data_IF_467846966879
#
_entry.id   IF_467846966879
#
_cell.length_a   1.000
_cell.length_b   1.000
_cell.length_c   1.000
_cell.angle_alpha   90.00
_cell.angle_beta   90.00
_cell.angle_gamma   90.00
#
_symmetry.space_group_name_H-M   'P 1'
#
loop_
_entity.id
_entity.type
_entity.pdbx_description
1 polymer ?
#
# COMPACT_ATOMS: atom_id res chain seq x y z
N UNK A 1 12.68 -23.44 -2.32
CA UNK A 1 11.60 -24.03 -3.42
C UNK A 1 10.40 -23.12 -3.88
N UNK A 2 10.64 -22.22 -5.23
CA UNK A 2 9.54 -21.02 -5.86
C UNK A 2 8.85 -21.94 -6.58
N UNK A 3 7.43 -21.20 -6.41
CA UNK A 3 6.54 -21.74 -6.86
C UNK A 3 5.73 -20.81 -7.93
N UNK A 4 6.53 -20.80 -9.06
CA UNK A 4 5.95 -19.66 -10.10
C UNK A 4 4.62 -20.37 -10.80
N UNK A 5 3.60 -19.78 -10.83
CA UNK A 5 2.11 -19.99 -11.45
C UNK A 5 2.34 -19.23 -12.38
N UNK A 6 2.41 -19.97 -13.79
CA UNK A 6 2.06 -19.20 -15.08
C UNK A 6 0.48 -20.48 -15.56
N UNK A 7 -0.48 -19.86 -16.07
CA UNK A 7 -1.82 -20.39 -16.35
C UNK A 7 -2.17 -21.04 -16.86
N UNK A 8 -0.78 -22.83 -16.74
CA UNK A 8 -0.95 -23.74 -17.31
C UNK A 8 -0.05 -24.96 -16.69
N UNK A 9 0.87 -24.68 -15.65
CA UNK A 9 1.49 -25.73 -14.94
C UNK A 9 2.47 -24.95 -13.69
N UNK A 10 2.55 -25.54 -12.83
CA UNK A 10 3.46 -25.52 -11.38
C UNK A 10 4.92 -25.99 -12.02
N UNK A 11 5.83 -25.41 -11.50
CA UNK A 11 7.15 -25.78 -11.72
C UNK A 11 7.66 -25.73 -10.51
N UNK A 12 8.33 -27.12 -9.93
CA UNK A 12 9.34 -26.87 -8.91
C UNK A 12 10.70 -26.62 -9.79
N UNK A 13 11.53 -25.43 -8.96
CA UNK A 13 12.81 -25.22 -9.04
C UNK A 13 13.87 -25.71 -7.63
N UNK A 14 14.54 -26.55 -7.88
CA UNK A 14 15.73 -27.40 -6.69
C UNK A 14 16.40 -25.68 -6.69
N UNK A 15 17.14 -24.99 -5.58
CA UNK A 15 17.39 -23.95 -5.12
C UNK A 15 19.19 -24.40 -5.32
N UNK A 16 19.22 -25.91 -6.63
CA UNK A 16 20.82 -26.00 -7.02
C UNK A 16 20.90 -25.10 -8.72
N UNK A 17 19.58 -25.30 -8.86
CA UNK A 17 19.51 -24.63 -10.39
C UNK A 17 19.43 -22.88 -10.45
N UNK A 18 19.40 -22.43 -9.25
CA UNK A 18 19.14 -21.26 -8.65
C UNK A 18 20.54 -20.10 -8.97
N UNK A 19 21.23 -19.90 -10.20
CA UNK A 19 22.28 -19.23 -10.33
C UNK A 19 22.28 -17.35 -10.10
N UNK A 20 22.82 -16.96 -9.16
CA UNK A 20 23.18 -15.54 -9.23
C UNK A 20 24.07 -14.77 -9.71
N UNK A 21 23.95 -13.71 -10.11
CA UNK A 21 25.08 -12.88 -11.38
C UNK A 21 26.28 -12.71 -10.51
N UNK A 22 27.15 -13.23 -10.27
CA UNK A 22 28.67 -13.23 -9.62
C UNK A 22 29.40 -11.93 -10.28
N UNK A 23 30.47 -11.11 -9.72
CA UNK A 23 31.31 -10.98 -10.46
C UNK A 23 33.14 -12.11 -10.03
N UNK A 24 33.69 -11.51 -11.10
CA UNK A 24 35.19 -12.02 -11.33
C UNK A 24 35.59 -13.02 -9.91
N UNK A 25 35.22 -12.35 -8.71
CA UNK A 25 35.47 -12.36 -7.51
C UNK A 25 34.25 -13.41 -6.96
N UNK A 26 33.20 -14.13 -7.83
CA UNK A 26 32.31 -15.01 -6.97
C UNK A 26 30.98 -13.88 -5.69
N UNK A 27 31.20 -12.34 -6.13
CA UNK A 27 30.37 -12.16 -5.28
C UNK A 27 29.34 -11.32 -6.05
N UNK A 28 27.96 -11.39 -5.66
CA UNK A 28 26.52 -11.27 -5.95
C UNK A 28 26.59 -9.76 -6.38
N UNK A 29 26.34 -9.46 -7.76
CA UNK A 29 26.61 -7.95 -8.15
C UNK A 29 25.60 -7.23 -8.81
N UNK A 30 24.11 -8.02 -8.84
CA UNK A 30 22.59 -7.72 -9.17
C UNK A 30 21.44 -9.11 -8.59
N UNK A 31 20.73 -8.12 -8.09
CA UNK A 31 19.81 -8.40 -7.17
C UNK A 31 18.59 -9.12 -7.82
N UNK A 32 19.15 -9.74 -9.45
CA UNK A 32 18.11 -10.18 -10.66
C UNK A 32 18.79 -11.38 -10.31
N UNK A 33 17.82 -12.35 -10.12
CA UNK A 33 18.08 -14.04 -9.92
C UNK A 33 17.81 -14.80 -11.62
N UNK A 34 18.77 -15.08 -12.21
CA UNK A 34 18.82 -15.66 -13.62
C UNK A 34 18.34 -17.31 -13.14
N UNK A 35 17.35 -17.76 -13.59
CA UNK A 35 16.94 -18.98 -14.02
C UNK A 35 16.85 -19.90 -15.30
N UNK A 36 18.09 -20.32 -15.57
CA UNK A 36 18.18 -21.36 -16.70
C UNK A 36 17.45 -22.01 -16.82
N UNK A 37 16.28 -22.44 -17.11
CA UNK A 37 15.39 -24.40 -17.54
C UNK A 37 15.92 -24.27 -18.55
N UNK A 38 16.12 -25.81 -19.03
CA UNK A 38 16.72 -26.50 -20.17
C UNK A 38 15.64 -27.51 -20.27
N UNK A 39 14.57 -27.31 -21.54
CA UNK A 39 13.86 -28.05 -21.77
C UNK A 39 14.54 -29.16 -22.66
N UNK A 40 13.62 -30.47 -23.19
CA UNK A 40 14.63 -31.35 -24.07
C UNK A 40 14.12 -30.99 -25.36
N UNK A 41 13.83 -30.04 -25.85
CA UNK A 41 14.07 -28.69 -26.79
C UNK A 41 15.41 -28.01 -26.67
N UNK A 42 15.61 -27.84 -26.14
CA UNK A 42 17.18 -26.66 -25.72
C UNK A 42 16.54 -25.52 -25.95
N UNK A 43 15.61 -25.02 -25.26
CA UNK A 43 15.00 -23.35 -24.95
C UNK A 43 15.45 -23.40 -23.61
N UNK A 44 15.93 -22.09 -23.55
CA UNK A 44 16.74 -21.25 -22.57
C UNK A 44 15.67 -20.57 -22.20
N UNK A 45 15.09 -20.60 -21.15
CA UNK A 45 14.12 -19.25 -20.42
C UNK A 45 15.45 -18.40 -19.36
N UNK A 46 14.88 -17.15 -19.40
CA UNK A 46 15.62 -16.15 -18.77
C UNK A 46 14.54 -15.25 -17.95
N UNK A 47 14.31 -16.09 -16.70
CA UNK A 47 13.41 -15.28 -15.75
C UNK A 47 14.45 -14.04 -14.86
N UNK A 48 14.07 -12.84 -14.63
CA UNK A 48 14.39 -11.74 -14.21
C UNK A 48 13.42 -11.48 -12.54
N UNK A 49 13.49 -11.54 -11.59
CA UNK A 49 12.93 -11.89 -10.14
C UNK A 49 13.94 -10.72 -9.86
N UNK A 50 13.27 -9.72 -9.02
CA UNK A 50 14.33 -8.80 -7.98
C UNK A 50 14.19 -8.82 -6.49
N UNK A 51 14.78 -8.69 -5.88
CA UNK A 51 14.33 -9.23 -4.62
C UNK A 51 13.85 -7.63 -3.92
N UNK A 52 12.61 -8.37 -3.27
CA UNK A 52 12.18 -7.34 -2.35
C UNK A 52 10.73 -6.80 -3.03
N UNK A 53 9.88 -6.75 -4.10
CA UNK A 53 8.81 -6.67 -4.29
C UNK A 53 7.53 -7.56 -4.07
N UNK A 54 6.60 -6.97 -3.72
CA UNK A 54 5.65 -8.27 -3.19
C UNK A 54 5.00 -9.38 -4.22
N UNK A 55 5.06 -10.53 -3.70
CA UNK A 55 5.24 -11.59 -4.81
C UNK A 55 4.02 -11.85 -6.36
N UNK A 56 3.50 -10.77 -6.25
CA UNK A 56 2.66 -10.70 -7.36
C UNK A 56 2.74 -10.57 -8.76
N UNK A 57 3.71 -9.61 -8.95
CA UNK A 57 4.58 -9.35 -10.63
C UNK A 57 5.81 -10.05 -11.05
N UNK A 58 6.04 -11.09 -11.30
CA UNK A 58 7.40 -11.36 -12.22
C UNK A 58 6.68 -11.35 -13.12
N UNK A 59 7.54 -10.81 -14.37
CA UNK A 59 7.24 -10.16 -15.87
C UNK A 59 8.37 -11.68 -16.35
N UNK A 60 7.91 -12.85 -17.06
CA UNK A 60 8.72 -13.55 -17.56
C UNK A 60 8.67 -13.26 -19.09
N UNK A 61 9.78 -12.83 -19.58
CA UNK A 61 9.57 -12.83 -20.78
C UNK A 61 10.71 -13.99 -21.68
N UNK A 62 10.10 -14.69 -22.56
CA UNK A 62 10.35 -16.04 -23.32
C UNK A 62 10.73 -15.38 -24.64
N UNK A 63 12.24 -15.85 -24.54
CA UNK A 63 12.46 -15.53 -26.38
C UNK A 63 12.92 -16.64 -27.02
N UNK A 64 11.68 -16.86 -27.89
CA UNK A 64 11.99 -18.15 -29.06
C UNK A 64 13.12 -18.14 -30.17
N UNK A 65 14.35 -18.83 -30.26
CA UNK A 65 15.31 -18.58 -31.09
C UNK A 65 15.84 -17.14 -31.14
N UNK A 66 17.57 -17.91 -30.46
CA UNK A 66 18.83 -16.83 -30.62
C UNK A 66 19.01 -15.51 -31.65
N UNK A 67 18.19 -14.65 -31.89
CA UNK A 67 18.86 -13.61 -32.98
C UNK A 67 18.10 -12.53 -31.48
N UNK A 68 19.57 -11.57 -31.21
CA UNK A 68 19.18 -10.62 -30.39
C UNK A 68 19.34 -9.30 -31.50
N UNK A 69 17.90 -9.29 -31.98
CA UNK A 69 18.23 -7.56 -32.58
C UNK A 69 18.63 -7.05 -32.07
N UNK A 70 20.02 -6.23 -32.58
CA UNK A 70 20.86 -4.88 -32.03
C UNK A 70 19.66 -3.64 -31.56
N UNK A 71 19.30 -3.70 -30.19
CA UNK A 71 18.80 -2.85 -29.47
C UNK A 71 18.80 -1.42 -30.27
N UNK A 72 17.81 -0.76 -31.16
CA UNK A 72 18.42 0.49 -31.65
C UNK A 72 17.87 1.11 -30.10
N UNK A 73 18.74 1.85 -30.27
CA UNK A 73 18.89 2.87 -28.98
C UNK A 73 17.02 3.67 -29.73
N UNK A 74 16.72 3.85 -28.42
CA UNK A 74 14.99 3.91 -28.12
C UNK A 74 15.43 5.52 -27.90
N UNK A 75 14.70 6.48 -28.84
CA UNK A 75 14.62 8.08 -28.41
C UNK A 75 14.97 8.65 -27.09
N UNK A 76 16.16 8.89 -26.62
CA UNK A 76 15.65 9.07 -24.93
C UNK A 76 14.48 10.24 -25.09
N UNK A 77 13.49 9.54 -23.88
CA UNK A 77 12.33 10.23 -23.59
C UNK A 77 12.92 11.51 -22.99
N UNK A 78 12.09 12.63 -23.48
CA UNK A 78 12.51 13.85 -22.36
C UNK A 78 12.67 13.76 -21.14
N UNK A 79 13.72 14.15 -20.45
CA UNK A 79 13.70 13.90 -19.19
C UNK A 79 12.94 14.44 -18.54
N UNK A 80 11.56 13.67 -17.92
CA UNK A 80 10.78 14.36 -17.13
C UNK A 80 11.30 15.07 -16.01
N UNK A 81 10.48 16.74 -15.95
CA UNK A 81 11.10 17.47 -15.04
C UNK A 81 10.80 16.47 -13.90
N UNK A 82 11.94 17.06 -13.01
CA UNK A 82 12.39 16.28 -11.61
C UNK A 82 10.64 16.57 -10.41
N UNK A 83 10.15 15.45 -10.19
CA UNK A 83 8.87 15.43 -9.83
C UNK A 83 8.82 16.29 -8.37
N UNK A 84 7.80 17.64 -8.15
CA UNK A 84 7.86 18.45 -7.26
C UNK A 84 8.07 17.69 -6.07
N UNK A 85 9.22 18.63 -5.43
CA UNK A 85 9.88 17.65 -4.35
C UNK A 85 8.64 18.15 -3.39
N UNK A 86 7.96 17.69 -2.61
CA UNK A 86 6.88 17.55 -1.56
C UNK A 86 7.56 17.63 -0.57
N UNK A 87 6.84 19.22 0.01
CA UNK A 87 8.02 19.77 1.10
C UNK A 87 7.71 18.46 2.65
N UNK A 88 8.69 17.62 2.77
CA UNK A 88 8.56 17.38 4.55
C UNK A 88 7.47 18.19 4.94
N UNK A 89 6.15 17.11 5.29
CA UNK A 89 4.90 17.96 6.21
C UNK A 89 5.26 18.16 7.61
N UNK A 90 5.54 19.39 7.59
CA UNK A 90 5.75 19.91 9.04
C UNK A 90 4.64 19.83 10.00
N UNK A 91 4.89 20.14 11.46
CA UNK A 91 3.84 19.99 12.17
C UNK A 91 2.38 20.36 11.75
N UNK A 92 1.27 19.75 11.91
CA UNK A 92 -0.23 19.94 11.16
C UNK A 92 -0.71 20.76 11.81
N UNK A 93 -1.15 22.09 11.31
CA UNK A 93 -1.48 23.34 11.55
C UNK A 93 -3.03 23.21 12.69
N UNK A 94 -3.98 22.08 12.13
CA UNK A 94 -4.77 21.33 12.84
C UNK A 94 -4.90 20.14 12.38
N UNK A 95 -5.34 19.28 13.45
CA UNK A 95 -5.43 18.11 13.18
C UNK A 95 -7.10 17.28 13.02
N UNK A 96 -7.39 16.77 12.26
CA UNK A 96 -8.81 16.56 11.83
C UNK A 96 -8.56 15.14 11.30
N UNK A 97 -9.64 14.04 11.67
CA UNK A 97 -9.29 12.60 11.73
C UNK A 97 -11.11 12.14 11.32
N UNK A 98 -10.95 11.65 9.95
CA UNK A 98 -11.57 10.89 9.32
C UNK A 98 -11.59 9.57 8.93
N UNK A 99 -12.22 8.73 10.06
CA UNK A 99 -12.01 6.91 10.01
C UNK A 99 -13.84 6.71 8.71
N UNK A 100 -13.42 6.19 8.05
CA UNK A 100 -14.20 5.78 6.69
C UNK A 100 -14.30 4.28 6.98
N UNK A 101 -15.49 4.27 6.82
CA UNK A 101 -15.73 2.52 6.60
C UNK A 101 -17.18 1.77 5.87
N UNK A 102 -17.58 0.60 6.18
CA UNK A 102 -18.81 0.60 5.59
C UNK A 102 -20.03 -0.35 5.89
N UNK A 103 -20.91 0.26 6.39
CA UNK A 103 -22.05 -0.19 7.08
C UNK A 103 -22.70 -1.59 7.09
N UNK A 104 -22.59 -1.97 5.17
CA UNK A 104 -23.65 -2.75 5.02
C UNK A 104 -22.76 -4.45 5.60
N UNK A 105 -23.77 -4.73 6.10
CA UNK A 105 -23.95 -5.91 7.11
C UNK A 105 -22.71 -7.02 6.47
N UNK A 106 -23.19 -7.47 4.71
CA UNK A 106 -21.36 -8.38 4.41
C UNK A 106 -20.05 -7.55 4.64
N UNK A 107 -20.02 -6.36 4.33
CA UNK A 107 -18.59 -5.92 4.97
C UNK A 107 -18.60 -5.73 6.04
N UNK A 108 -19.58 -5.46 6.97
CA UNK A 108 -19.05 -5.45 8.13
C UNK A 108 -18.51 -6.84 8.94
N UNK A 109 -19.52 -7.96 8.42
CA UNK A 109 -18.80 -9.60 9.01
C UNK A 109 -16.99 -9.43 7.92
N UNK A 110 -16.75 -9.45 7.22
CA UNK A 110 -15.42 -9.37 6.64
C UNK A 110 -14.48 -8.45 7.57
N UNK A 111 -14.79 -7.81 8.12
CA UNK A 111 -13.87 -7.01 8.73
C UNK A 111 -13.26 -8.01 10.10
N UNK A 112 -11.75 -7.60 10.59
CA UNK A 112 -10.94 -8.14 10.90
C UNK A 112 -11.75 -7.89 12.58
N UNK A 113 -11.11 -8.53 13.82
CA UNK A 113 -11.85 -7.86 15.37
C UNK A 113 -11.05 -6.50 15.50
N UNK A 114 -9.96 -6.71 14.83
CA UNK A 114 -8.95 -5.52 15.19
C UNK A 114 -9.16 -4.19 14.76
N UNK A 115 -10.01 -4.20 13.36
CA UNK A 115 -10.87 -3.16 12.76
C UNK A 115 -11.89 -2.55 13.15
N UNK A 116 -12.85 -3.84 13.39
CA UNK A 116 -13.54 -3.43 14.59
C UNK A 116 -13.88 -2.86 15.53
N UNK A 117 -12.57 -3.37 16.28
CA UNK A 117 -12.26 -2.84 17.62
C UNK A 117 -12.13 -1.28 17.46
N UNK A 118 -10.94 -0.94 16.19
CA UNK A 118 -10.04 0.72 16.28
C UNK A 118 -11.89 1.87 15.66
N UNK A 119 -12.94 0.88 15.40
CA UNK A 119 -14.18 1.78 15.22
C UNK A 119 -14.67 1.56 16.14
N UNK A 120 -15.03 0.93 16.82
CA UNK A 120 -15.85 0.92 17.90
C UNK A 120 -15.14 1.60 19.97
N UNK A 121 -13.93 1.79 19.40
CA UNK A 121 -13.32 1.98 20.67
C UNK A 121 -13.26 3.32 21.17
N UNK A 122 -13.93 2.65 22.49
CA UNK A 122 -14.10 4.45 23.24
C UNK A 122 -12.84 4.72 23.87
N UNK A 123 -10.98 4.36 23.69
CA UNK A 123 -9.83 4.73 24.38
C UNK A 123 -9.47 5.48 22.79
N UNK A 124 -9.82 5.14 21.50
CA UNK A 124 -9.57 6.01 20.10
C UNK A 124 -10.74 7.06 20.20
N UNK A 125 -11.87 7.41 20.47
CA UNK A 125 -12.40 8.40 20.35
C UNK A 125 -11.85 9.35 21.18
N UNK A 126 -11.72 8.90 22.99
CA UNK A 126 -10.75 9.52 24.49
C UNK A 126 -9.60 10.26 23.64
N UNK A 127 -8.25 9.53 22.93
CA UNK A 127 -7.70 10.34 21.90
C UNK A 127 -7.67 11.17 21.39
N UNK A 128 -8.83 11.09 20.34
CA UNK A 128 -9.05 11.77 19.47
C UNK A 128 -9.93 13.21 19.46
N UNK A 129 -10.64 13.10 20.85
CA UNK A 129 -11.18 14.12 21.31
C UNK A 129 -10.13 15.17 22.02
N UNK A 130 -9.19 14.54 22.90
CA UNK A 130 -8.45 15.09 23.61
C UNK A 130 -7.18 16.14 22.61
N UNK A 131 -7.01 15.18 21.13
CA UNK A 131 -5.76 15.46 20.58
C UNK A 131 -6.23 16.33 19.31
N UNK A 132 -7.48 16.29 18.32
CA UNK A 132 -8.44 16.63 17.36
C UNK A 132 -8.78 18.22 18.01
N UNK A 133 -8.29 18.80 16.97
CA UNK A 133 -8.42 20.40 16.73
C UNK A 133 -10.39 20.72 16.62
N UNK A 134 -10.62 21.17 17.85
CA UNK A 134 -12.00 21.30 18.19
C UNK A 134 -12.44 22.14 16.86
N UNK A 135 -14.28 21.41 16.62
CA UNK A 135 -15.07 22.17 15.32
C UNK A 135 -16.47 22.44 16.51
N UNK A 136 -16.60 23.91 16.79
CA UNK A 136 -18.01 24.18 17.33
C UNK A 136 -17.60 23.14 18.92
N UNK A 137 -16.40 23.22 19.57
CA UNK A 137 -16.46 22.72 20.98
C UNK A 137 -16.45 21.32 20.74
N UNK A 138 -16.50 21.03 19.70
CA UNK A 138 -16.24 19.31 19.75
C UNK A 138 -15.06 18.77 19.20
N UNK A 139 -14.56 17.49 19.98
CA UNK A 139 -13.59 16.95 19.08
C UNK A 139 -13.31 16.98 17.33
N UNK A 140 -12.29 17.31 16.59
CA UNK A 140 -12.52 17.13 15.02
C UNK A 140 -12.34 16.31 14.72
N UNK A 141 -13.13 15.27 14.46
CA UNK A 141 -13.31 13.86 14.08
C UNK A 141 -14.43 13.14 13.52
N UNK A 142 -14.65 12.71 13.03
CA UNK A 142 -15.59 11.38 12.54
C UNK A 142 -15.42 10.12 12.25
N UNK A 143 -16.50 9.51 12.16
CA UNK A 143 -16.53 8.44 11.94
C UNK A 143 -17.64 8.03 10.80
N UNK A 144 -17.78 7.80 9.35
CA UNK A 144 -18.59 7.91 8.75
C UNK A 144 -18.45 6.43 7.73
N UNK A 145 -19.46 6.18 7.39
CA UNK A 145 -19.65 5.39 6.20
C UNK A 145 -19.76 6.03 4.66
N UNK A 146 -18.89 5.41 4.21
CA UNK A 146 -18.66 5.20 2.80
C UNK A 146 -19.79 6.42 2.00
N UNK A 147 -20.72 5.70 2.28
CA UNK A 147 -22.43 6.33 1.56
C UNK A 147 -22.93 7.54 2.56
N UNK A 148 -22.76 7.53 3.42
CA UNK A 148 -22.70 8.58 4.18
C UNK A 148 -23.04 10.31 3.83
N UNK A 149 -24.10 10.51 3.74
CA UNK A 149 -24.41 12.08 3.15
C UNK A 149 -24.11 13.00 4.71
N UNK A 150 -22.91 14.27 3.86
CA UNK A 150 -22.43 15.49 4.70
C UNK A 150 -22.83 16.32 3.90
N UNK A 151 -23.65 16.68 3.65
CA UNK A 151 -24.27 18.14 3.27
C UNK A 151 -24.16 19.02 3.75
N UNK A 152 -24.75 18.63 5.07
CA UNK A 152 -25.28 19.73 6.11
C UNK A 152 -23.74 19.96 7.32
N UNK A 153 -22.79 18.91 6.72
CA UNK A 153 -21.25 18.93 7.68
C UNK A 153 -20.88 20.47 7.63
N UNK A 154 -19.73 20.62 8.46
CA UNK A 154 -18.75 21.47 7.91
C UNK A 154 -17.99 21.20 6.69
N UNK A 155 -17.38 22.81 5.92
CA UNK A 155 -16.62 22.19 4.50
C UNK A 155 -15.48 21.32 5.08
N UNK A 156 -14.64 21.47 5.74
CA UNK A 156 -13.81 20.34 6.15
C UNK A 156 -13.91 18.86 5.72
N UNK A 157 -15.13 18.67 6.23
CA UNK A 157 -16.15 16.77 6.30
C UNK A 157 -16.68 17.01 5.48
N UNK A 158 -17.18 18.17 4.15
CA UNK A 158 -17.36 17.81 2.61
C UNK A 158 -16.12 17.57 1.81
N UNK A 159 -15.10 18.00 2.39
CA UNK A 159 -13.78 18.01 1.78
C UNK A 159 -13.01 16.70 1.72
N UNK A 160 -13.02 16.32 2.84
CA UNK A 160 -12.32 14.99 3.38
C UNK A 160 -13.16 13.87 2.91
N UNK A 161 -14.68 13.51 3.35
CA UNK A 161 -15.58 12.66 2.65
C UNK A 161 -15.37 12.43 0.99
N UNK A 162 -15.24 13.50 0.00
CA UNK A 162 -15.07 13.68 -1.27
C UNK A 162 -13.71 13.06 -1.43
N UNK A 163 -12.83 13.79 -0.85
CA UNK A 163 -11.40 12.76 -1.25
C UNK A 163 -11.40 11.27 -0.79
N UNK A 164 -11.93 10.76 0.39
CA UNK A 164 -12.19 9.63 0.60
C UNK A 164 -13.19 8.79 -0.51
N UNK A 165 -13.58 9.25 -1.03
CA UNK A 165 -14.71 8.42 -2.28
C UNK A 165 -13.64 7.86 -3.27
N UNK A 166 -12.85 9.45 -3.87
CA UNK A 166 -12.36 9.11 -4.97
C UNK A 166 -10.93 8.23 -4.69
N UNK A 167 -10.10 7.94 -3.56
CA UNK A 167 -8.69 7.96 -3.16
C UNK A 167 -9.14 6.04 -3.33
N UNK A 168 -10.54 5.42 -3.46
CA UNK A 168 -10.87 4.24 -4.01
C UNK A 168 -9.90 3.05 -3.11
N UNK A 169 -9.73 3.36 -1.87
CA UNK A 169 -8.78 2.82 -0.52
C UNK A 169 -9.67 1.70 -0.34
N UNK A 170 -9.02 0.35 0.29
CA UNK A 170 -9.70 -0.82 0.93
C UNK A 170 -10.30 0.08 2.11
N UNK A 171 -11.58 0.01 2.47
CA UNK A 171 -12.32 -0.44 3.77
C UNK A 171 -11.72 -1.24 5.02
N UNK A 172 -11.78 -0.65 6.09
CA UNK A 172 -11.54 0.70 6.63
C UNK A 172 -10.39 1.56 6.88
N UNK A 173 -10.18 2.59 6.35
CA UNK A 173 -9.03 3.47 6.26
C UNK A 173 -9.47 4.25 7.04
N UNK A 174 -8.54 5.17 7.09
CA UNK A 174 -8.58 6.63 8.12
C UNK A 174 -7.70 7.79 6.95
N UNK A 175 -8.26 8.83 7.22
CA UNK A 175 -7.77 10.40 6.71
C UNK A 175 -7.32 11.31 7.65
N UNK A 176 -6.43 11.98 7.59
CA UNK A 176 -5.93 12.65 8.47
C UNK A 176 -6.00 13.96 8.01
N UNK A 177 -6.10 15.20 8.10
CA UNK A 177 -5.89 16.32 7.44
C UNK A 177 -6.10 17.38 7.81
N UNK A 178 -5.39 18.81 8.05
CA UNK A 178 -5.19 19.79 8.52
C UNK A 178 -6.12 20.77 7.83
N UNK A 179 -7.20 20.66 6.78
CA UNK A 179 -8.12 21.36 6.29
C UNK A 179 -7.46 21.56 4.97
N UNK A 180 -6.18 21.16 4.84
CA UNK A 180 -5.91 21.69 3.22
C UNK A 180 -5.01 20.48 2.69
N UNK A 181 -3.83 19.69 3.52
CA UNK A 181 -3.12 18.69 3.07
C UNK A 181 -4.06 17.47 3.49
N UNK A 182 -4.08 16.17 2.97
CA UNK A 182 -4.50 14.92 3.89
C UNK A 182 -3.58 13.60 3.64
N UNK A 183 -3.38 13.25 4.70
CA UNK A 183 -2.86 11.66 4.60
C UNK A 183 -3.76 11.03 4.91
N UNK A 184 -3.56 9.65 4.30
CA UNK A 184 -4.14 8.22 4.58
C UNK A 184 -3.73 6.80 4.61
N UNK A 185 -4.36 6.22 5.45
CA UNK A 185 -3.56 5.26 5.72
C UNK A 185 -4.82 4.15 6.15
N UNK A 186 -4.28 2.96 5.81
CA UNK A 186 -5.70 1.77 5.87
C UNK A 186 -4.88 1.46 7.25
N UNK A 187 -6.29 1.23 7.44
CA UNK A 187 -6.96 0.66 9.23
C UNK A 187 -5.84 -0.92 8.95
N UNK A 188 -5.08 -0.87 9.62
CA UNK A 188 -4.10 -3.32 9.71
C UNK A 188 -5.34 -3.88 9.83
N UNK A 189 -5.20 -4.98 9.20
CA UNK A 189 -6.02 -6.36 9.22
C UNK A 189 -5.65 -6.90 10.72
N UNK A 190 -5.27 -6.62 12.04
CA UNK A 190 -4.98 -7.18 13.30
C UNK A 190 -5.89 -7.97 13.41
N UNK A 191 -5.71 -8.91 13.98
CA UNK A 191 -6.86 -9.74 14.48
C UNK A 191 -6.96 -9.12 15.85
N UNK A 192 -6.09 -9.30 16.88
CA UNK A 192 -6.40 -8.64 17.75
C UNK A 192 -6.83 -7.17 18.39
N UNK A 193 -8.03 -6.98 19.04
CA UNK A 193 -9.22 -6.13 19.08
C UNK A 193 -7.84 -4.71 19.97
N UNK A 194 -7.21 -5.18 20.96
CA UNK A 194 -6.43 -4.26 21.87
C UNK A 194 -4.97 -3.93 21.54
N UNK A 195 -4.56 -4.69 20.43
CA UNK A 195 -3.09 -4.75 20.05
C UNK A 195 -3.39 -3.34 18.49
N UNK A 196 -4.85 -3.75 17.58
CA UNK A 196 -5.41 -3.03 16.53
C UNK A 196 -5.39 -1.46 17.33
N UNK A 197 -6.19 -1.24 18.96
CA UNK A 197 -6.05 -0.18 18.94
C UNK A 197 -5.29 0.75 19.85
N UNK A 198 -4.18 -0.13 20.37
CA UNK A 198 -2.50 0.67 20.63
C UNK A 198 -1.95 1.34 19.39
N UNK A 199 -1.81 0.27 18.26
CA UNK A 199 -0.90 0.62 17.00
C UNK A 199 -1.99 1.53 16.42
N UNK A 200 -3.49 1.62 16.50
CA UNK A 200 -3.69 3.03 15.46
C UNK A 200 -3.27 4.09 16.32
N UNK A 201 -3.82 4.24 17.74
CA UNK A 201 -3.50 5.52 18.95
C UNK A 201 -1.81 5.79 18.32
N UNK A 202 -0.83 4.80 18.54
CA UNK A 202 0.41 5.39 18.09
C UNK A 202 0.75 5.61 16.71
N UNK A 203 -0.14 5.26 15.69
CA UNK A 203 -0.09 5.74 13.94
C UNK A 203 -0.45 7.11 14.22
N UNK A 204 -1.60 7.48 15.12
CA UNK A 204 -2.22 8.89 15.38
C UNK A 204 -1.26 10.27 15.75
N UNK A 205 -0.67 9.50 16.97
CA UNK A 205 0.10 9.96 17.55
C UNK A 205 1.66 10.46 16.24
N UNK A 206 2.37 9.27 15.69
CA UNK A 206 3.50 9.48 14.45
C UNK A 206 2.55 10.84 13.61
N UNK A 207 1.60 10.82 13.17
CA UNK A 207 0.86 11.76 12.09
C UNK A 207 0.79 13.03 13.14
N UNK A 208 0.26 13.31 14.10
CA UNK A 208 0.02 14.66 14.88
C UNK A 208 1.61 15.25 14.96
N UNK A 209 2.24 14.78 15.19
CA UNK A 209 3.62 15.40 15.09
C UNK A 209 4.43 16.08 16.41
#
# INVERSE_FOLDING_TARGET
MVLLCSGCGYFDIESSDIKYVTDGSGKVIDDQVLIAIENQDGLYYKVIARHGEPEERVSILISRNGKIDPVVPSPVDPVNPPDPVVPDPGPMKAFYVLVVYESDEATMRGLTAGQLAVINSVKVREYLDQHCTKIEGKGGYRFYDIDASVSEDSDVWKQAMDIARKEKRTLPFVLVTDGSITRSAEIPPISSGEEAVEKFIQFLKEVEG
#
